data_IF_139936536285
#
_entry.id   IF_139936536285
#
_cell.length_a   1.000
_cell.length_b   1.000
_cell.length_c   1.000
_cell.angle_alpha   90.00
_cell.angle_beta   90.00
_cell.angle_gamma   90.00
#
_symmetry.space_group_name_H-M   'P 1'
#
loop_
_entity.id
_entity.type
_entity.pdbx_description
1 polymer ?
#
# COMPACT_ATOMS: atom_id res chain seq x y z
N UNK A 1 1.56 16.71 3.71
CA UNK A 1 1.14 15.79 2.97
C UNK A 1 1.10 14.33 3.79
N UNK A 2 0.17 13.37 3.30
CA UNK A 2 0.15 12.04 3.42
C UNK A 2 1.09 11.21 3.44
N UNK A 3 1.55 10.38 3.70
CA UNK A 3 2.76 9.31 3.82
C UNK A 3 2.06 8.45 3.34
N UNK A 4 3.12 7.94 2.43
CA UNK A 4 2.32 6.40 1.97
C UNK A 4 3.57 5.76 1.89
N UNK A 5 3.43 4.26 2.22
CA UNK A 5 4.52 3.23 1.96
C UNK A 5 3.86 2.31 0.56
N UNK A 6 4.70 1.89 0.20
CA UNK A 6 4.43 0.93 -0.80
C UNK A 6 5.29 -0.67 -0.64
N UNK A 7 4.91 -1.26 -0.77
CA UNK A 7 5.31 -2.65 -1.26
C UNK A 7 5.47 -3.64 -2.52
N UNK A 8 5.98 -4.31 -2.87
CA UNK A 8 5.61 -4.91 -3.92
C UNK A 8 6.03 -6.37 -3.95
N UNK A 9 5.06 -7.39 -4.55
CA UNK A 9 5.49 -8.68 -4.82
C UNK A 9 6.65 -9.30 -5.31
N UNK A 10 7.35 -10.55 -4.93
CA UNK A 10 8.47 -11.07 -5.15
C UNK A 10 8.51 -11.24 -6.76
N UNK A 11 7.53 -11.42 -7.41
CA UNK A 11 7.60 -11.22 -8.74
C UNK A 11 7.33 -10.26 -9.84
N UNK A 12 6.80 -9.16 -8.74
CA UNK A 12 6.81 -7.87 -9.32
C UNK A 12 5.72 -7.37 -10.01
N UNK A 13 4.67 -8.55 -9.48
CA UNK A 13 3.38 -7.75 -10.29
C UNK A 13 2.71 -7.36 -9.66
N UNK A 14 2.37 -7.29 -8.24
CA UNK A 14 1.13 -6.54 -7.67
C UNK A 14 2.02 -5.53 -6.87
N UNK A 15 1.66 -4.52 -6.24
CA UNK A 15 1.89 -3.35 -5.44
C UNK A 15 0.63 -3.43 -4.53
N UNK A 16 1.16 -3.24 -3.28
CA UNK A 16 0.01 -2.30 -2.20
C UNK A 16 0.39 -1.12 -1.55
N UNK A 17 -0.26 -0.46 -1.43
CA UNK A 17 0.06 1.33 -0.83
C UNK A 17 -0.80 1.22 0.46
N UNK A 18 -0.12 1.28 1.18
CA UNK A 18 -0.30 1.74 2.68
C UNK A 18 -0.70 3.23 2.56
N UNK A 19 -1.86 4.05 2.63
CA UNK A 19 -1.77 5.38 2.95
C UNK A 19 -2.71 5.67 4.24
N UNK A 20 -2.39 6.37 5.29
CA UNK A 20 -2.95 7.26 6.38
C UNK A 20 -4.20 7.94 6.13
N UNK A 21 -5.08 7.92 6.75
CA UNK A 21 -6.52 8.15 6.38
C UNK A 21 -6.70 9.53 7.67
N UNK A 22 -5.88 10.46 6.66
CA UNK A 22 -6.14 12.09 7.50
C UNK A 22 -7.49 12.12 8.14
N UNK A 23 -8.30 11.73 7.97
CA UNK A 23 -10.04 11.99 8.46
C UNK A 23 -10.27 11.04 9.58
N UNK A 24 -9.52 10.59 9.74
CA UNK A 24 -9.62 9.73 11.27
C UNK A 24 -8.54 10.38 12.27
N UNK A 25 -8.07 11.32 12.02
CA UNK A 25 -7.26 11.86 13.05
C UNK A 25 -7.97 12.09 14.55
N UNK A 26 -9.06 12.47 14.48
CA UNK A 26 -10.11 12.83 15.47
C UNK A 26 -11.17 11.80 15.77
N UNK A 27 -10.79 10.25 15.60
CA UNK A 27 -11.40 9.54 15.72
C UNK A 27 -10.69 8.79 16.99
N UNK A 28 -11.46 7.81 17.78
CA UNK A 28 -11.29 7.21 18.77
C UNK A 28 -9.96 6.22 18.33
N UNK A 29 -9.96 6.04 16.87
CA UNK A 29 -9.19 5.00 16.08
C UNK A 29 -8.64 5.22 15.14
N UNK A 30 -7.33 5.79 14.69
CA UNK A 30 -6.71 5.63 13.51
C UNK A 30 -7.10 4.29 12.27
N UNK A 31 -7.21 5.01 11.06
CA UNK A 31 -7.67 4.26 9.74
C UNK A 31 -6.42 4.43 8.86
N UNK A 32 -6.12 3.50 8.09
CA UNK A 32 -5.21 3.61 6.91
C UNK A 32 -5.92 3.11 6.07
N UNK A 33 -5.77 3.70 4.76
CA UNK A 33 -6.12 3.05 3.55
C UNK A 33 -5.42 1.92 2.61
N UNK A 34 -5.75 0.85 2.11
CA UNK A 34 -4.57 0.10 1.57
C UNK A 34 -5.08 0.02 0.94
N UNK A 35 -4.77 0.38 -0.61
CA UNK A 35 -5.01 0.39 -1.79
C UNK A 35 -3.84 -0.75 -2.98
N UNK A 36 -5.02 -1.85 -3.39
CA UNK A 36 -3.87 -3.28 -4.10
C UNK A 36 -4.16 -2.72 -5.73
N UNK A 37 -2.83 -2.95 -6.20
CA UNK A 37 -2.59 -2.21 -7.44
C UNK A 37 -2.27 -3.70 -8.62
N UNK A 38 -1.82 -3.48 -9.57
CA UNK A 38 -0.99 -4.07 -10.83
C UNK A 38 0.08 -3.37 -11.56
N UNK A 39 1.30 -4.37 -11.43
CA UNK A 39 2.83 -3.53 -12.08
C UNK A 39 1.67 -3.66 -13.73
N UNK A 40 1.60 -3.03 -14.29
CA UNK A 40 1.32 -2.58 -15.98
C UNK A 40 2.77 -2.10 -17.05
N UNK A 41 2.47 -1.83 -18.35
CA UNK A 41 3.87 -1.78 -18.87
C UNK A 41 4.90 -2.81 -19.10
N UNK A 42 5.27 -2.63 -20.36
CA UNK A 42 6.20 -3.69 -20.21
C UNK A 42 7.69 -3.79 -20.00
N UNK A 43 8.02 -2.77 -19.08
CA UNK A 43 9.07 -2.97 -18.60
C UNK A 43 8.96 -2.63 -17.20
N UNK A 44 7.51 -2.43 -16.90
CA UNK A 44 7.13 -1.93 -15.51
C UNK A 44 7.52 -0.48 -15.41
N UNK A 45 7.28 0.58 -16.29
CA UNK A 45 8.04 1.69 -15.84
C UNK A 45 6.50 2.65 -16.12
N UNK A 46 5.05 2.58 -15.91
CA UNK A 46 4.55 3.25 -16.30
C UNK A 46 3.67 2.91 -14.52
N UNK A 47 3.32 3.61 -14.08
CA UNK A 47 2.45 4.13 -12.59
C UNK A 47 1.92 2.94 -12.86
N UNK A 48 1.71 1.95 -11.68
CA UNK A 48 0.45 1.15 -11.07
C UNK A 48 -0.85 1.43 -11.90
N UNK A 49 -1.62 0.64 -12.30
CA UNK A 49 -3.17 0.44 -11.97
C UNK A 49 -3.55 -0.35 -10.56
N UNK A 50 -4.00 1.06 -9.84
CA UNK A 50 -4.88 0.56 -8.41
C UNK A 50 -6.45 0.05 -8.83
N UNK A 51 -6.56 -1.17 -8.31
CA UNK A 51 -7.84 -1.79 -8.11
C UNK A 51 -8.77 -1.46 -7.49
N UNK A 52 -8.43 -1.58 -6.39
CA UNK A 52 -9.21 -1.66 -4.83
C UNK A 52 -8.81 -1.07 -3.86
N UNK A 53 -9.43 -0.66 -2.61
CA UNK A 53 -9.25 -0.22 -1.89
C UNK A 53 -9.68 -0.12 -0.78
N UNK A 54 -9.47 -0.51 0.90
CA UNK A 54 -10.16 -1.16 1.89
C UNK A 54 -9.48 -0.39 2.75
N UNK A 55 -10.45 0.17 3.50
CA UNK A 55 -10.09 0.79 5.19
C UNK A 55 -10.43 0.16 6.23
N UNK A 56 -8.73 -0.02 6.99
CA UNK A 56 -9.13 -0.79 8.00
C UNK A 56 -7.91 0.04 9.29
N UNK A 57 -8.22 -0.53 10.39
CA UNK A 57 -7.54 0.51 11.49
C UNK A 57 -6.22 0.05 11.61
N UNK A 58 -5.30 0.85 12.32
CA UNK A 58 -3.97 1.15 12.06
C UNK A 58 -3.48 -0.16 12.50
N UNK A 59 -3.59 -1.01 13.46
CA UNK A 59 -3.25 -2.29 14.28
C UNK A 59 -3.71 -3.66 13.32
N UNK A 60 -4.67 -3.58 12.36
CA UNK A 60 -5.04 -4.81 11.56
C UNK A 60 -3.63 -4.63 10.03
N UNK A 61 -3.92 -3.21 10.02
CA UNK A 61 -3.03 -2.50 8.94
C UNK A 61 -0.89 -2.95 9.20
N UNK A 62 -0.64 -2.15 10.51
CA UNK A 62 0.52 -3.08 10.27
C UNK A 62 0.58 -4.65 9.97
N UNK A 63 -0.25 -5.03 11.01
CA UNK A 63 -0.40 -6.86 10.41
C UNK A 63 -0.19 -7.41 9.33
N UNK A 64 -1.11 -6.32 8.41
CA UNK A 64 -0.94 -7.21 6.51
C UNK A 64 0.64 -6.74 6.55
N UNK A 65 1.30 -5.54 6.81
CA UNK A 65 2.29 -4.97 6.32
C UNK A 65 2.86 -5.90 6.69
N UNK A 66 3.35 -6.64 8.30
CA UNK A 66 4.10 -7.28 8.58
C UNK A 66 4.13 -8.98 7.95
N UNK A 67 2.88 -9.55 7.10
CA UNK A 67 2.60 -10.12 6.49
C UNK A 67 2.81 -10.28 5.40
N UNK A 68 2.70 -9.12 4.48
CA UNK A 68 3.71 -9.52 3.39
C UNK A 68 4.96 -9.16 2.74
N UNK A 69 5.36 -8.45 3.75
CA UNK A 69 7.15 -8.67 4.48
C UNK A 69 7.55 -10.55 5.00
N UNK A 70 6.83 -10.73 5.22
CA UNK A 70 6.74 -12.55 5.78
C UNK A 70 6.63 -13.07 4.56
N UNK A 71 5.72 -12.54 3.79
CA UNK A 71 5.77 -13.65 2.90
C UNK A 71 6.41 -13.10 1.46
N UNK A 72 7.35 -12.18 1.68
CA UNK A 72 8.57 -11.77 0.30
C UNK A 72 8.28 -10.78 -0.08
N UNK A 73 7.44 -9.88 0.64
CA UNK A 73 7.36 -8.34 -0.37
C UNK A 73 8.47 -7.98 0.32
N UNK A 74 8.71 -6.50 -0.44
CA UNK A 74 9.52 -5.79 -0.59
C UNK A 74 9.56 -4.49 -0.26
N UNK A 75 9.73 -3.70 0.22
CA UNK A 75 9.53 -2.28 0.29
C UNK A 75 10.64 -1.12 -0.63
N UNK A 76 9.21 -0.48 -1.84
CA UNK A 76 9.76 0.76 -2.47
C UNK A 76 9.15 1.57 -2.56
N UNK A 77 10.19 2.52 -3.19
CA UNK A 77 9.57 3.88 -3.39
C UNK A 77 9.27 4.01 -5.06
N UNK A 78 7.80 4.84 -5.08
CA UNK A 78 7.43 4.89 -6.17
C UNK A 78 7.33 6.77 -6.61
N UNK A 79 7.74 7.30 -7.71
CA UNK A 79 8.10 8.73 -8.01
C UNK A 79 6.49 8.90 -8.71
N UNK A 80 6.37 10.29 -8.07
CA UNK A 80 5.34 10.77 -8.25
C UNK A 80 3.63 10.57 -7.74
N UNK A 81 4.34 10.13 -6.44
CA UNK A 81 3.11 10.09 -5.30
C UNK A 81 2.64 11.26 -4.48
#
# INVERSE_FOLDING_TARGET
MAKSYWLINSNRSEVRRFIKNDKSIDLPVEYMFIDSGEIVGVLGKEPPEMTTTISVDIDLAREIYERLLSQGWIKIELLGN
#
